data_IF_780380802147
#
_entry.id   IF_780380802147
#
_cell.length_a   1.000
_cell.length_b   1.000
_cell.length_c   1.000
_cell.angle_alpha   90.00
_cell.angle_beta   90.00
_cell.angle_gamma   90.00
#
_symmetry.space_group_name_H-M   'P 1'
#
loop_
_entity.id
_entity.type
_entity.pdbx_description
1 polymer ?
#
# COMPACT_ATOMS: atom_id res chain seq x y z
N UNK A 1 -13.87 -7.54 1.66
CA UNK A 1 -12.72 -7.27 0.96
C UNK A 1 -11.51 -6.75 1.73
N UNK A 2 -10.07 -8.14 1.32
CA UNK A 2 -9.10 -8.20 1.95
C UNK A 2 -8.25 -7.03 1.53
N UNK A 3 -7.23 -5.82 2.45
CA UNK A 3 -6.51 -4.96 1.72
C UNK A 3 -5.14 -5.74 2.58
N UNK A 4 -4.09 -5.16 1.15
CA UNK A 4 -2.89 -5.36 2.16
C UNK A 4 -2.35 -4.02 2.16
N UNK A 5 -1.99 -3.26 3.30
CA UNK A 5 -1.11 -1.78 3.40
C UNK A 5 0.17 -1.83 3.49
N UNK A 6 0.43 -1.96 2.46
CA UNK A 6 2.08 -1.86 1.97
C UNK A 6 2.49 -0.39 2.20
N UNK A 7 3.99 0.31 2.76
CA UNK A 7 4.23 1.59 2.73
C UNK A 7 5.65 1.68 3.53
N UNK A 8 6.10 2.85 4.03
CA UNK A 8 7.38 3.43 4.50
C UNK A 8 7.18 2.28 6.25
N UNK A 9 8.39 1.49 6.46
CA UNK A 9 8.27 0.74 7.46
C UNK A 9 9.70 1.43 8.30
N UNK A 10 9.55 2.52 8.48
CA UNK A 10 10.27 4.08 9.64
C UNK A 10 9.76 4.60 10.62
N UNK A 11 9.96 4.57 11.53
CA UNK A 11 9.48 5.20 12.98
C UNK A 11 8.52 6.12 12.96
N UNK A 12 9.57 7.02 12.03
CA UNK A 12 8.49 8.38 11.40
C UNK A 12 7.33 8.50 10.66
N UNK A 13 7.00 7.33 9.48
CA UNK A 13 6.18 7.47 8.83
C UNK A 13 4.83 5.97 9.84
N UNK A 14 5.56 5.59 10.84
CA UNK A 14 4.30 4.54 11.47
C UNK A 14 3.39 5.12 11.97
N UNK A 15 3.28 6.37 12.68
CA UNK A 15 1.67 6.67 13.07
C UNK A 15 0.50 7.17 11.59
N UNK A 16 1.56 7.37 10.59
CA UNK A 16 0.78 7.55 9.20
C UNK A 16 -0.21 6.49 8.73
N UNK A 17 1.07 4.93 8.66
CA UNK A 17 0.35 3.66 8.25
C UNK A 17 -1.06 2.95 9.02
N UNK A 18 -0.58 3.71 10.56
CA UNK A 18 -1.32 2.95 11.20
C UNK A 18 -2.73 3.86 11.54
N UNK A 19 -2.79 5.23 10.99
CA UNK A 19 -4.04 5.87 10.84
C UNK A 19 -4.56 5.38 9.60
N UNK A 20 -4.29 5.08 8.43
CA UNK A 20 -4.22 4.62 7.19
C UNK A 20 -5.10 3.75 7.60
N UNK A 21 -4.54 2.43 8.03
CA UNK A 21 -5.08 1.39 8.17
C UNK A 21 -6.19 1.52 8.85
N UNK A 22 -6.45 2.56 10.26
CA UNK A 22 -7.61 2.83 11.09
C UNK A 22 -9.08 3.40 10.37
N UNK A 23 -8.28 4.22 9.55
CA UNK A 23 -9.88 4.72 8.50
C UNK A 23 -9.69 3.87 7.34
N UNK A 24 -9.35 2.81 6.74
CA UNK A 24 -9.61 1.80 5.88
C UNK A 24 -10.79 1.05 7.32
N UNK A 25 -10.63 0.64 8.33
CA UNK A 25 -11.38 -0.23 8.46
C UNK A 25 -12.74 0.69 8.99
N UNK A 26 -12.57 1.56 8.65
CA UNK A 26 -13.65 2.43 9.27
C UNK A 26 -14.94 2.00 8.31
N UNK A 27 -14.41 1.78 6.91
CA UNK A 27 -15.25 1.48 6.13
C UNK A 27 -15.92 -0.02 6.12
N UNK A 28 -17.16 -0.08 5.72
CA UNK A 28 -18.00 -1.65 5.87
C UNK A 28 -17.31 -2.74 4.84
N UNK A 29 -16.98 -3.66 5.56
CA UNK A 29 -16.29 -4.73 4.33
C UNK A 29 -15.34 -4.81 4.29
N UNK A 30 -14.04 -3.83 4.82
CA UNK A 30 -12.56 -3.92 5.07
C UNK A 30 -12.24 -4.45 5.96
N UNK A 31 -11.37 -5.61 5.30
CA UNK A 31 -10.63 -6.07 6.32
C UNK A 31 -8.79 -5.77 6.12
N UNK A 32 -8.24 -5.41 6.65
CA UNK A 32 -7.13 -4.47 6.44
C UNK A 32 -5.87 -5.36 7.38
N UNK A 33 -4.73 -6.28 6.23
CA UNK A 33 -3.51 -6.35 7.17
C UNK A 33 -2.54 -4.99 6.71
N UNK A 34 -1.67 -4.63 8.39
CA UNK A 34 -0.84 -3.96 8.16
C UNK A 34 0.21 -4.22 8.62
N UNK A 35 1.49 -4.28 7.96
CA UNK A 35 2.85 -4.88 8.41
C UNK A 35 2.94 -4.20 10.22
N UNK A 36 3.09 -2.93 10.12
CA UNK A 36 3.59 -2.37 11.19
C UNK A 36 2.58 -3.11 12.57
N UNK A 37 1.75 -4.27 12.58
CA UNK A 37 0.83 -4.47 13.38
C UNK A 37 1.01 -6.24 13.70
N UNK A 38 1.95 -6.29 12.91
CA UNK A 38 2.29 -8.02 12.78
C UNK A 38 3.24 -7.93 14.13
N UNK A 39 2.53 -9.06 14.76
CA UNK A 39 3.50 -9.65 16.06
C UNK A 39 3.66 -10.87 15.86
N UNK A 40 4.92 -11.57 16.03
CA UNK A 40 5.83 -12.60 15.74
C UNK A 40 5.79 -12.77 17.39
N UNK A 41 5.45 -14.25 17.93
CA UNK A 41 5.23 -14.39 19.57
C UNK A 41 6.63 -14.85 19.73
N UNK A 42 7.03 -14.87 20.87
CA UNK A 42 8.46 -15.18 21.40
C UNK A 42 9.75 -14.36 20.33
N UNK A 43 9.44 -12.95 19.83
CA UNK A 43 10.31 -12.43 18.97
C UNK A 43 11.74 -12.04 19.79
N UNK A 44 11.75 -11.99 20.95
CA UNK A 44 12.75 -11.68 22.00
C UNK A 44 13.79 -12.48 21.72
N UNK A 45 13.36 -13.73 21.61
CA UNK A 45 13.89 -15.08 21.96
C UNK A 45 14.47 -15.66 20.40
N UNK A 46 14.22 -14.97 19.38
CA UNK A 46 14.49 -15.25 18.24
C UNK A 46 15.75 -14.96 17.87
N UNK A 47 16.51 -15.58 16.64
CA UNK A 47 17.38 -14.99 16.13
C UNK A 47 17.02 -13.59 15.00
N UNK A 48 17.54 -13.25 14.99
CA UNK A 48 17.43 -11.92 13.75
C UNK A 48 16.67 -12.25 12.30
N UNK A 49 17.30 -13.90 12.29
CA UNK A 49 17.13 -14.24 10.97
C UNK A 49 15.82 -15.12 11.06
N UNK A 50 15.80 -15.86 11.86
CA UNK A 50 14.42 -16.77 12.03
C UNK A 50 12.98 -15.66 12.00
N UNK A 51 13.29 -14.40 12.81
CA UNK A 51 12.59 -13.57 13.12
C UNK A 51 11.91 -12.93 11.43
N UNK A 52 12.91 -12.40 10.69
CA UNK A 52 12.91 -11.97 9.69
C UNK A 52 12.16 -12.98 8.69
N UNK A 53 12.43 -14.45 8.64
CA UNK A 53 12.13 -15.39 7.86
C UNK A 53 10.25 -15.06 8.20
N UNK A 54 9.97 -15.61 9.33
CA UNK A 54 8.78 -15.31 9.98
C UNK A 54 8.05 -14.21 9.40
N UNK A 55 8.60 -12.98 9.59
CA UNK A 55 7.80 -11.34 9.12
C UNK A 55 7.49 -11.22 7.24
N UNK A 56 8.53 -12.13 7.08
CA UNK A 56 8.46 -12.19 5.38
C UNK A 56 7.71 -13.15 4.98
N UNK A 57 7.60 -14.38 5.31
CA UNK A 57 6.29 -15.27 5.35
C UNK A 57 4.91 -14.69 5.49
N UNK A 58 4.62 -14.12 6.60
CA UNK A 58 3.51 -13.74 7.38
C UNK A 58 3.35 -12.44 6.02
N UNK A 59 4.25 -11.58 6.03
CA UNK A 59 3.72 -10.71 4.95
C UNK A 59 3.47 -11.11 3.58
N UNK A 60 4.52 -12.24 3.04
CA UNK A 60 3.74 -13.09 1.52
C UNK A 60 2.48 -14.15 1.57
N UNK A 61 1.83 -14.11 2.70
CA UNK A 61 0.93 -15.10 2.69
C UNK A 61 -0.29 -13.45 2.46
N UNK A 62 -0.08 -12.52 3.62
CA UNK A 62 -0.59 -11.60 3.55
C UNK A 62 -1.25 -11.07 2.08
N UNK A 63 0.02 -10.51 1.41
CA UNK A 63 -0.40 -10.60 -0.17
C UNK A 63 -0.69 -11.46 -1.14
N UNK A 64 -0.90 -12.53 -1.14
CA UNK A 64 -1.53 -13.83 -1.62
C UNK A 64 -2.67 -13.85 -0.84
N UNK A 65 -3.35 -13.80 -0.29
CA UNK A 65 -4.21 -13.79 0.05
C UNK A 65 -5.64 -12.43 0.01
N UNK A 66 -5.24 -11.77 -0.14
CA UNK A 66 -5.58 -10.16 -0.38
C UNK A 66 -6.01 -10.15 -1.89
N UNK A 67 -7.34 -8.99 -1.52
CA UNK A 67 -8.46 -8.58 -2.92
C UNK A 67 -7.04 -7.48 -3.56
N UNK A 68 -6.84 -6.39 -2.55
CA UNK A 68 -6.30 -5.58 -2.98
C UNK A 68 -4.85 -5.28 -2.33
N UNK A 69 -3.70 -4.64 -2.98
CA UNK A 69 -2.34 -3.73 -3.08
C UNK A 69 -2.88 -3.08 -2.63
N UNK A 70 -2.50 -2.11 -1.48
CA UNK A 70 -2.56 -0.66 -1.46
C UNK A 70 -1.09 0.00 -0.57
N UNK A 71 -0.33 0.49 -2.02
CA UNK A 71 0.76 1.03 -1.41
C UNK A 71 0.56 2.51 -0.89
N UNK A 72 1.45 3.07 -0.18
CA UNK A 72 1.48 4.54 0.30
C UNK A 72 3.00 4.53 0.06
N UNK A 73 3.10 5.47 -1.44
CA UNK A 73 5.05 5.41 -1.76
C UNK A 73 5.48 7.22 -1.52
N UNK A 74 6.73 7.04 -1.00
CA UNK A 74 7.15 7.88 -0.80
C UNK A 74 7.89 8.69 -1.96
N UNK A 75 7.72 8.20 -3.37
CA UNK A 75 8.89 8.17 -4.15
C UNK A 75 10.10 7.05 -4.33
N UNK A 76 11.06 7.69 -5.05
CA UNK A 76 12.45 7.32 -5.13
C UNK A 76 12.76 6.93 -3.04
N UNK A 77 12.30 7.82 -2.32
CA UNK A 77 12.61 7.38 -0.99
C UNK A 77 11.78 6.03 -0.67
N UNK A 78 11.13 5.59 -1.36
CA UNK A 78 10.25 4.25 -0.82
C UNK A 78 11.13 3.23 -0.87
N UNK A 79 10.98 2.00 0.46
CA UNK A 79 11.57 1.19 0.74
C UNK A 79 11.90 -0.12 -0.21
N UNK A 80 13.09 -0.83 -0.47
CA UNK A 80 13.02 -1.74 -1.31
C UNK A 80 12.52 -2.48 -1.13
N UNK A 81 11.98 -3.22 0.76
CA UNK A 81 10.86 -3.76 0.81
C UNK A 81 9.55 -3.46 0.04
N UNK A 82 9.41 -2.11 0.37
CA UNK A 82 7.97 -1.83 -0.28
C UNK A 82 7.38 -2.38 -1.62
N UNK A 83 8.95 -1.96 -2.45
CA UNK A 83 8.69 -1.70 -3.85
C UNK A 83 8.74 -3.48 -4.26
N UNK A 84 9.59 -4.39 -3.50
CA UNK A 84 9.41 -5.71 -3.75
C UNK A 84 8.32 -6.24 -3.65
N UNK A 85 7.27 -6.03 -2.58
CA UNK A 85 5.88 -6.41 -2.29
C UNK A 85 5.13 -5.98 -3.60
N UNK A 86 5.28 -4.75 -3.68
CA UNK A 86 4.12 -4.00 -5.13
C UNK A 86 4.66 -5.30 -5.90
N UNK A 87 6.00 -5.27 -6.69
CA UNK A 87 6.16 -6.35 -7.80
C UNK A 87 5.85 -7.34 -7.61
N UNK A 88 5.36 -8.21 -6.48
CA UNK A 88 5.20 -9.37 -5.64
C UNK A 88 3.54 -9.30 -6.05
N UNK A 89 2.73 -8.60 -5.25
CA UNK A 89 1.38 -8.39 -5.73
C UNK A 89 1.06 -8.04 -7.36
N UNK A 90 1.52 -7.74 -7.90
CA UNK A 90 1.79 -7.33 -9.49
C UNK A 90 1.86 -8.64 -10.26
N UNK A 91 2.87 -9.35 -9.97
CA UNK A 91 3.21 -10.80 -10.53
C UNK A 91 2.00 -11.73 -9.79
N UNK A 92 1.52 -11.87 -8.82
CA UNK A 92 0.36 -12.28 -8.64
C UNK A 92 -1.20 -12.17 -9.20
N UNK A 93 -0.96 -10.87 -9.90
CA UNK A 93 -2.25 -10.34 -10.48
C UNK A 93 -3.33 -9.57 -9.43
N UNK A 94 -2.67 -9.28 -8.67
CA UNK A 94 -3.36 -8.15 -7.68
C UNK A 94 -3.71 -6.85 -8.19
N UNK A 95 -5.03 -6.56 -7.89
CA UNK A 95 -5.07 -5.06 -8.02
C UNK A 95 -4.15 -4.16 -6.92
N UNK A 96 -3.48 -3.32 -7.66
CA UNK A 96 -2.14 -2.37 -7.15
C UNK A 96 -2.89 -1.33 -7.46
N UNK A 97 -3.08 -0.72 -6.08
CA UNK A 97 -3.44 0.97 -6.43
C UNK A 97 -2.07 1.69 -5.25
N UNK A 98 -1.85 2.73 -6.20
CA UNK A 98 -0.41 3.56 -5.34
C UNK A 98 -0.98 4.66 -4.78
N UNK A 99 -0.53 5.47 -3.85
CA UNK A 99 -0.76 6.60 -3.10
C UNK A 99 0.81 7.43 -3.00
N UNK A 100 1.37 8.21 -3.75
CA UNK A 100 2.26 8.67 -3.34
C UNK A 100 2.33 10.23 -2.53
N UNK A 101 2.82 10.25 -1.58
CA UNK A 101 2.33 10.82 -0.55
C UNK A 101 3.61 12.30 -0.60
N UNK A 102 4.25 12.17 -1.51
CA UNK A 102 5.73 13.34 -1.50
C UNK A 102 5.62 13.34 -2.82
N UNK A 103 6.44 15.00 -3.21
CA UNK A 103 6.73 15.65 -4.39
C UNK A 103 7.95 14.98 -5.37
N UNK A 104 8.06 13.73 -4.56
CA UNK A 104 9.56 12.99 -5.44
C UNK A 104 9.36 11.82 -6.49
N UNK A 105 10.27 12.44 -7.15
CA UNK A 105 10.24 11.55 -8.39
C UNK A 105 9.54 9.93 -8.37
N UNK A 106 9.17 9.89 -8.86
CA UNK A 106 8.67 8.02 -8.55
C UNK A 106 9.09 7.02 -9.67
N UNK A 107 9.71 6.12 -9.24
CA UNK A 107 10.46 4.76 -10.22
C UNK A 107 9.09 4.28 -11.27
N UNK A 108 9.63 4.33 -12.85
CA UNK A 108 9.01 3.53 -13.82
C UNK A 108 8.42 2.58 -13.09
N UNK A 109 9.07 1.74 -12.44
CA UNK A 109 8.18 0.63 -12.36
C UNK A 109 7.26 0.67 -11.35
N UNK A 110 7.77 0.95 -10.17
CA UNK A 110 5.89 1.69 -9.62
C UNK A 110 5.04 2.28 -10.27
N UNK A 111 5.00 2.94 -10.63
CA UNK A 111 4.06 3.49 -11.63
C UNK A 111 3.18 3.06 -13.01
N UNK A 112 4.34 2.08 -13.46
CA UNK A 112 3.37 1.33 -14.82
C UNK A 112 3.27 -0.34 -13.64
N UNK A 113 3.86 -0.45 -12.49
CA UNK A 113 3.57 -2.20 -12.13
C UNK A 113 2.27 -1.46 -10.59
N UNK A 114 1.32 -0.45 -11.06
CA UNK A 114 0.39 -0.17 -10.72
C UNK A 114 -1.08 -0.19 -11.53
N UNK A 115 -2.09 -0.95 -11.24
CA UNK A 115 -3.91 -0.82 -12.01
C UNK A 115 -3.86 0.57 -11.77
N UNK A 116 -3.58 1.92 -10.51
CA UNK A 116 -3.81 2.84 -9.89
C UNK A 116 -2.81 4.00 -9.53
N UNK A 117 -2.82 4.95 -9.59
CA UNK A 117 -1.78 5.93 -9.22
C UNK A 117 -2.55 6.89 -8.93
N UNK A 118 -2.23 7.91 -7.53
CA UNK A 118 -2.65 9.20 -7.51
C UNK A 118 -1.20 9.52 -6.66
N UNK A 119 -1.32 10.79 -6.76
CA UNK A 119 -0.75 12.16 -6.01
C UNK A 119 -1.40 12.52 -4.88
N UNK A 120 -0.64 12.59 -4.21
CA UNK A 120 -1.50 12.92 -2.25
C UNK A 120 -0.25 13.86 -2.25
N UNK A 121 -0.65 14.02 -0.88
CA UNK A 121 0.51 14.79 0.25
C UNK A 121 0.00 14.40 1.78
N UNK A 122 0.54 14.56 2.68
CA UNK A 122 0.24 14.21 4.03
C UNK A 122 -1.03 15.43 4.44
N UNK A 123 -1.26 16.56 4.40
CA UNK A 123 -2.37 17.34 4.84
C UNK A 123 -3.83 16.83 4.45
N UNK A 124 -3.55 16.18 2.81
CA UNK A 124 -4.77 15.96 1.88
C UNK A 124 -5.02 14.11 1.96
N UNK A 125 -3.98 13.41 2.90
CA UNK A 125 -4.15 12.18 2.99
C UNK A 125 -5.46 11.38 2.99
N UNK A 126 -6.05 11.85 4.05
CA UNK A 126 -7.19 11.21 4.59
C UNK A 126 -8.64 11.56 3.61
N UNK A 127 -8.77 12.70 2.84
CA UNK A 127 -9.60 12.71 1.98
C UNK A 127 -8.99 11.55 0.61
N UNK A 128 -8.07 11.77 -0.02
CA UNK A 128 -7.39 10.53 -0.57
C UNK A 128 -7.76 9.32 -0.24
N UNK A 129 -7.48 8.76 0.95
CA UNK A 129 -7.82 7.23 1.39
C UNK A 129 -9.96 6.76 1.55
N UNK A 130 -10.00 8.51 1.70
CA UNK A 130 -11.80 7.99 1.56
C UNK A 130 -12.34 8.00 0.22
N UNK A 131 -11.51 8.11 -0.84
CA UNK A 131 -11.63 8.64 -2.46
C UNK A 131 -11.29 7.18 -2.44
N UNK A 132 -10.38 6.53 -2.55
CA UNK A 132 -9.66 5.24 -2.88
C UNK A 132 -10.48 4.07 -2.60
N UNK A 133 -11.32 4.59 -1.45
CA UNK A 133 -11.99 3.41 -0.27
C UNK A 133 -13.35 3.43 -1.26
N UNK A 134 -13.79 4.50 -2.00
CA UNK A 134 -14.90 4.58 -2.30
C UNK A 134 -14.71 3.60 -3.82
N UNK A 135 -13.50 4.01 -4.78
CA UNK A 135 -13.03 3.44 -5.86
C UNK A 135 -12.97 1.68 -5.70
N UNK A 136 -12.40 1.47 -4.64
CA UNK A 136 -12.18 0.05 -3.86
C UNK A 136 -13.29 -0.97 -4.01
N UNK A 137 -14.79 0.02 -3.64
CA UNK A 137 -15.69 -0.24 -3.36
C UNK A 137 -16.84 -0.62 -4.45
N UNK A 138 -16.50 0.62 -5.39
CA UNK A 138 -17.27 0.81 -6.72
C UNK A 138 -16.01 1.14 -7.49
N UNK A 139 -15.42 -0.06 -8.99
CA UNK A 139 -14.48 0.33 -9.40
C UNK A 139 -14.87 1.43 -10.76
N UNK A 140 -16.67 1.39 -10.72
CA UNK A 140 -16.77 1.97 -11.88
C UNK A 140 -16.59 3.56 -12.08
N UNK A 141 -16.56 3.78 -10.48
CA UNK A 141 -15.69 5.68 -10.42
C UNK A 141 -14.76 5.77 -11.22
N UNK A 142 -13.67 4.90 -11.40
CA UNK A 142 -12.60 5.03 -12.30
C UNK A 142 -12.86 5.30 -13.44
N UNK A 143 -14.22 5.11 -14.06
CA UNK A 143 -13.87 5.56 -15.25
C UNK A 143 -14.12 6.89 -15.90
N UNK A 144 -14.46 7.63 -14.52
CA UNK A 144 -14.56 9.18 -14.83
C UNK A 144 -13.34 9.55 -14.54
N UNK A 145 -12.39 9.12 -13.72
CA UNK A 145 -11.00 10.05 -13.62
C UNK A 145 -9.97 9.93 -14.69
N UNK A 146 -10.37 9.27 -15.62
CA UNK A 146 -9.25 8.51 -16.59
C UNK A 146 -8.63 9.43 -17.68
N UNK A 147 -9.65 10.75 -17.66
CA UNK A 147 -9.58 11.85 -18.41
C UNK A 147 -8.77 12.63 -18.30
N UNK A 148 -7.91 12.86 -16.77
CA UNK A 148 -6.91 13.71 -16.20
C UNK A 148 -5.29 13.57 -16.29
N UNK A 149 -5.74 11.73 -16.82
CA UNK A 149 -4.27 11.42 -16.34
C UNK A 149 -3.76 11.38 -18.01
N UNK A 150 -3.91 12.02 -18.54
CA UNK A 150 -3.16 12.10 -20.12
C UNK A 150 -2.17 13.15 -20.55
N UNK A 151 -2.39 14.07 -19.50
CA UNK A 151 -1.28 15.03 -19.65
C UNK A 151 -0.10 15.49 -18.68
N UNK A 152 0.24 13.97 -18.32
CA UNK A 152 1.64 13.95 -17.45
C UNK A 152 3.06 13.31 -18.37
N UNK A 153 2.17 13.11 -19.56
CA UNK A 153 3.36 12.94 -20.55
C UNK A 153 3.85 13.05 -21.89
N UNK A 154 3.86 14.27 -21.56
CA UNK A 154 3.99 15.18 -22.06
C UNK A 154 5.42 16.32 -21.90
#
# INVERSE_FOLDING_TARGET
>A
MKIYLAGPCDTENRTTMMNIAGWLRHEPGFEVYCPWELKIEDAWHMSQENWGAQVFWKDVEAIDDCDVFLMISLGRHSTAGTNWEQGYAFAKKKVVYVIQITEETTSLMTFCGCSHFWNSNKKNLYESIKKIAEVILDPTLLLYQHKECETVLT
#
